data_IF_300912070398
#
_entry.id   IF_300912070398
#
_cell.length_a   1.000
_cell.length_b   1.000
_cell.length_c   1.000
_cell.angle_alpha   90.00
_cell.angle_beta   90.00
_cell.angle_gamma   90.00
#
_symmetry.space_group_name_H-M   'P 1'
#
loop_
_entity.id
_entity.type
_entity.pdbx_description
1 polymer ?
#
# COMPACT_ATOMS: atom_id res chain seq x y z
N UNK A 1 -33.73 -17.03 61.21
CA UNK A 1 -33.54 -18.15 59.65
C UNK A 1 -33.98 -17.78 58.93
N UNK A 2 -32.92 -17.26 58.17
CA UNK A 2 -33.59 -16.04 56.46
C UNK A 2 -31.86 -15.36 56.38
N UNK A 3 -31.10 -15.60 55.05
CA UNK A 3 -30.22 -15.04 54.25
C UNK A 3 -29.29 -16.37 54.13
N UNK A 4 -28.90 -17.28 54.12
CA UNK A 4 -28.36 -18.61 53.09
C UNK A 4 -28.06 -18.54 51.38
N UNK A 5 -29.74 -18.33 50.88
CA UNK A 5 -30.45 -18.32 49.85
C UNK A 5 -29.92 -16.79 49.02
N UNK A 6 -29.93 -16.16 49.48
CA UNK A 6 -29.76 -14.45 48.31
C UNK A 6 -28.54 -14.57 47.79
N UNK A 7 -27.35 -14.58 48.07
CA UNK A 7 -25.99 -14.54 47.99
C UNK A 7 -25.80 -15.73 46.83
N UNK A 8 -26.28 -16.86 47.00
CA UNK A 8 -25.94 -18.08 46.27
C UNK A 8 -26.84 -17.56 44.54
N UNK A 9 -27.69 -17.04 44.39
CA UNK A 9 -28.40 -16.63 43.41
C UNK A 9 -28.10 -15.17 42.64
N UNK A 10 -27.21 -14.92 43.48
CA UNK A 10 -26.75 -13.41 42.74
C UNK A 10 -25.32 -13.73 42.34
N UNK A 11 -24.86 -14.76 42.58
CA UNK A 11 -23.51 -15.11 41.62
C UNK A 11 -24.06 -16.48 40.35
N UNK A 12 -24.89 -16.79 40.42
CA UNK A 12 -25.59 -17.54 39.18
C UNK A 12 -25.74 -16.29 38.64
N UNK A 13 -26.66 -15.57 38.96
CA UNK A 13 -26.98 -14.70 38.08
C UNK A 13 -26.12 -13.81 37.42
N UNK A 14 -24.71 -13.69 38.04
CA UNK A 14 -23.19 -12.63 37.19
C UNK A 14 -22.39 -13.81 36.62
N UNK A 15 -22.62 -14.94 36.85
CA UNK A 15 -21.89 -15.89 36.07
C UNK A 15 -22.59 -16.38 34.82
N UNK A 16 -23.54 -16.09 34.15
CA UNK A 16 -24.58 -16.18 33.63
C UNK A 16 -24.76 -15.13 32.17
N UNK A 17 -23.75 -14.48 32.74
CA UNK A 17 -23.55 -12.97 31.58
C UNK A 17 -22.16 -13.19 30.97
N UNK A 18 -21.60 -13.91 31.28
CA UNK A 18 -20.04 -13.30 31.19
C UNK A 18 -19.77 -14.11 29.53
N UNK A 19 -20.41 -15.30 28.86
CA UNK A 19 -20.33 -15.32 27.69
C UNK A 19 -21.45 -16.37 26.61
N UNK A 20 -22.50 -14.92 26.39
CA UNK A 20 -23.03 -15.33 25.31
C UNK A 20 -22.22 -15.15 23.52
N UNK A 21 -21.07 -15.64 23.29
CA UNK A 21 -20.25 -15.25 22.63
C UNK A 21 -20.61 -16.15 21.31
N UNK A 22 -21.69 -16.75 21.35
CA UNK A 22 -22.20 -17.79 20.76
C UNK A 22 -23.00 -17.50 19.82
N UNK A 23 -23.62 -16.38 20.06
CA UNK A 23 -24.79 -15.56 19.27
C UNK A 23 -24.32 -15.15 17.93
N UNK A 24 -24.94 -13.91 17.10
CA UNK A 24 -24.96 -13.19 16.32
C UNK A 24 -23.79 -11.94 16.36
N UNK A 25 -24.19 -11.43 17.27
CA UNK A 25 -23.28 -10.76 18.33
C UNK A 25 -21.72 -10.77 18.08
N UNK A 26 -21.67 -12.49 18.74
CA UNK A 26 -19.86 -12.66 19.01
C UNK A 26 -19.53 -13.13 17.19
N UNK A 27 -20.67 -13.69 16.01
CA UNK A 27 -20.45 -13.77 14.77
C UNK A 27 -19.58 -12.18 14.15
N UNK A 28 -21.22 -11.68 14.75
CA UNK A 28 -20.52 -9.76 14.02
C UNK A 28 -19.08 -9.45 14.82
N UNK A 29 -18.64 -9.12 16.01
CA UNK A 29 -17.68 -9.09 16.16
C UNK A 29 -16.23 -9.97 15.62
N UNK A 30 -16.22 -11.20 15.48
CA UNK A 30 -15.42 -11.68 14.90
C UNK A 30 -15.18 -11.54 13.41
N UNK A 31 -15.86 -10.96 12.77
CA UNK A 31 -15.77 -10.20 11.23
C UNK A 31 -15.64 -9.03 11.28
N UNK A 32 -15.90 -8.25 12.26
CA UNK A 32 -15.10 -6.81 12.58
C UNK A 32 -13.20 -6.81 12.86
N UNK A 33 -13.09 -7.63 14.22
CA UNK A 33 -11.41 -7.48 14.36
C UNK A 33 -11.24 -8.34 13.05
N UNK A 34 -11.54 -9.57 12.31
CA UNK A 34 -10.86 -9.95 11.00
C UNK A 34 -10.62 -9.00 9.76
N UNK A 35 -11.66 -8.21 9.81
CA UNK A 35 -11.48 -6.77 8.93
C UNK A 35 -10.83 -5.70 8.97
N UNK A 36 -11.09 -5.51 10.50
CA UNK A 36 -9.72 -4.48 10.76
C UNK A 36 -8.30 -4.86 11.18
N UNK A 37 -8.30 -6.16 11.02
CA UNK A 37 -7.12 -6.67 11.55
C UNK A 37 -6.54 -6.66 9.88
N UNK A 38 -6.78 -7.04 9.05
CA UNK A 38 -6.67 -7.20 7.69
C UNK A 38 -6.35 -5.50 7.08
N UNK A 39 -7.54 -4.42 7.58
CA UNK A 39 -6.79 -3.05 7.47
C UNK A 39 -5.71 -2.60 7.79
N UNK A 40 -5.16 -3.10 8.97
CA UNK A 40 -4.50 -2.50 9.53
C UNK A 40 -2.78 -3.35 9.38
N UNK A 41 -3.21 -4.15 8.48
CA UNK A 41 -2.07 -4.77 7.60
C UNK A 41 -2.07 -4.20 6.26
N UNK A 42 -2.93 -3.47 5.75
CA UNK A 42 -2.86 -2.55 4.64
C UNK A 42 -4.04 -3.50 3.75
N UNK A 43 -4.75 -4.23 3.87
CA UNK A 43 -5.63 -5.05 3.13
C UNK A 43 -6.50 -4.54 3.32
N UNK A 44 -7.18 -2.78 2.68
CA UNK A 44 -8.49 -2.62 2.56
C UNK A 44 -9.66 -3.93 1.86
N UNK A 45 -9.42 -4.21 1.34
CA UNK A 45 -9.85 -5.27 0.08
C UNK A 45 -11.37 -6.09 1.01
N UNK A 46 -10.90 -6.47 1.96
CA UNK A 46 -11.39 -7.26 2.90
C UNK A 46 -12.71 -6.89 3.31
N UNK A 47 -14.21 -7.46 3.43
CA UNK A 47 -15.43 -6.71 3.82
C UNK A 47 -16.18 -7.63 4.69
N UNK A 48 -16.76 -7.04 5.78
CA UNK A 48 -17.53 -7.33 6.74
C UNK A 48 -18.98 -7.98 5.75
N UNK A 49 -19.44 -9.55 5.82
CA UNK A 49 -20.83 -9.64 5.56
C UNK A 49 -22.00 -8.89 6.23
N UNK A 50 -23.05 -8.93 5.31
CA UNK A 50 -24.16 -8.00 5.40
C UNK A 50 -25.76 -9.05 5.83
N UNK A 51 -25.19 -10.30 5.99
CA UNK A 51 -25.84 -11.16 6.20
C UNK A 51 -26.76 -11.41 7.62
N UNK A 52 -26.37 -10.58 8.40
CA UNK A 52 -27.16 -10.81 9.92
C UNK A 52 -28.42 -10.48 10.13
N UNK A 53 -29.47 -11.12 11.04
CA UNK A 53 -30.47 -10.92 11.53
C UNK A 53 -31.16 -9.87 11.81
N UNK A 54 -29.89 -9.45 12.69
CA UNK A 54 -30.12 -8.15 13.26
C UNK A 54 -29.69 -6.80 12.03
N UNK A 55 -30.73 -5.95 11.72
CA UNK A 55 -30.28 -4.61 11.07
C UNK A 55 -29.60 -3.92 11.28
N UNK A 56 -29.29 -3.53 12.73
CA UNK A 56 -28.15 -2.60 12.63
C UNK A 56 -26.21 -2.90 13.43
N UNK A 57 -26.16 -4.36 12.75
CA UNK A 57 -24.94 -5.22 12.21
C UNK A 57 -25.28 -4.78 10.60
N UNK A 58 -25.96 -5.04 9.89
CA UNK A 58 -25.89 -4.92 8.85
C UNK A 58 -25.67 -3.31 8.17
N UNK A 59 -26.22 -2.22 8.64
CA UNK A 59 -25.70 -1.34 8.40
C UNK A 59 -24.36 -0.78 9.21
N UNK A 60 -23.92 -1.25 10.15
CA UNK A 60 -22.55 -1.02 10.65
C UNK A 60 -21.34 -1.45 10.32
N UNK A 61 -21.72 -3.16 9.57
CA UNK A 61 -20.65 -3.83 8.65
C UNK A 61 -21.09 -3.20 7.08
N UNK A 62 -22.32 -1.99 7.03
CA UNK A 62 -22.08 -1.03 5.32
C UNK A 62 -21.36 -0.20 5.39
N UNK A 63 -21.23 0.75 6.62
CA UNK A 63 -20.50 2.23 6.98
C UNK A 63 -19.73 1.93 7.10
N UNK A 64 -18.74 0.58 8.14
CA UNK A 64 -17.47 0.03 8.11
C UNK A 64 -16.68 -0.44 6.95
N UNK A 65 -17.67 -1.27 5.86
CA UNK A 65 -17.30 -1.49 3.92
C UNK A 65 -17.10 -0.07 3.55
N UNK A 66 -17.82 1.18 3.48
CA UNK A 66 -17.56 2.12 3.08
C UNK A 66 -16.46 2.80 3.22
N UNK A 67 -16.06 3.00 4.48
CA UNK A 67 -14.86 3.35 4.87
C UNK A 67 -13.62 2.29 4.08
N UNK A 68 -13.77 1.30 4.41
CA UNK A 68 -12.89 1.21 3.52
C UNK A 68 -12.47 0.64 2.29
N UNK A 69 -13.39 1.09 1.60
CA UNK A 69 -13.73 1.25 0.36
C UNK A 69 -13.16 2.78 -0.06
N UNK A 70 -13.50 3.62 0.37
CA UNK A 70 -12.76 5.22 1.05
C UNK A 70 -11.62 4.79 0.68
N UNK A 71 -10.77 4.36 1.54
CA UNK A 71 -9.28 3.98 2.08
C UNK A 71 -8.54 2.91 1.16
N UNK A 72 -9.00 2.06 0.27
CA UNK A 72 -8.88 1.44 -0.80
C UNK A 72 -8.71 2.00 -2.33
N UNK A 73 -9.57 2.70 -2.44
CA UNK A 73 -9.59 3.76 -3.66
C UNK A 73 -8.19 4.72 -3.36
N UNK A 74 -8.48 5.69 -2.26
CA UNK A 74 -7.19 6.72 -1.88
C UNK A 74 -5.83 5.79 -2.00
N UNK A 75 -5.80 4.86 -1.36
CA UNK A 75 -4.46 3.95 -1.54
C UNK A 75 -3.98 3.75 -3.12
N UNK A 76 -5.13 3.27 -3.33
CA UNK A 76 -4.90 2.58 -5.11
C UNK A 76 -4.63 3.93 -5.59
N UNK A 77 -5.18 4.97 -5.58
CA UNK A 77 -3.96 6.41 -6.42
C UNK A 77 -3.79 6.74 -6.18
N UNK A 78 -3.00 7.13 -4.59
CA UNK A 78 -1.70 7.37 -4.54
C UNK A 78 -0.29 6.57 -5.48
N UNK A 79 -0.55 5.10 -4.92
CA UNK A 79 -0.04 3.96 -5.08
C UNK A 79 -0.06 4.27 -6.85
N UNK A 80 -0.97 4.65 -7.68
CA UNK A 80 -0.66 4.32 -9.38
C UNK A 80 0.17 6.36 -9.51
N UNK A 81 0.07 7.16 -8.38
CA UNK A 81 0.83 8.11 -9.00
C UNK A 81 2.95 8.08 -8.74
N UNK A 82 2.06 7.47 -7.12
CA UNK A 82 4.04 7.40 -7.30
C UNK A 82 4.66 6.02 -8.09
N UNK A 83 4.02 5.11 -8.24
CA UNK A 83 4.09 4.33 -9.59
C UNK A 83 4.88 4.99 -11.06
N UNK A 84 4.00 6.15 -11.60
CA UNK A 84 3.91 6.88 -12.65
C UNK A 84 5.41 7.94 -12.29
N UNK A 85 5.42 8.73 -11.02
CA UNK A 85 6.89 8.97 -10.66
C UNK A 85 7.63 8.67 -10.69
N UNK A 86 7.77 7.32 -10.13
CA UNK A 86 8.97 6.04 -10.80
C UNK A 86 9.23 5.75 -11.68
N UNK A 87 8.31 5.84 -12.60
CA UNK A 87 8.86 5.40 -14.06
C UNK A 87 9.19 6.55 -14.98
N UNK A 88 9.33 7.64 -14.20
CA UNK A 88 9.86 9.21 -14.55
C UNK A 88 8.53 10.13 -15.23
N UNK A 89 7.28 8.91 -15.27
CA UNK A 89 5.90 9.84 -15.66
C UNK A 89 6.10 10.67 -15.12
N UNK A 90 6.24 12.35 -15.20
CA UNK A 90 5.87 13.09 -14.33
C UNK A 90 4.34 13.83 -15.11
N UNK A 91 4.05 13.09 -16.10
CA UNK A 91 2.68 13.72 -16.69
C UNK A 91 1.34 13.43 -16.40
N UNK A 92 1.50 12.48 -15.46
CA UNK A 92 0.24 12.01 -14.24
C UNK A 92 -0.63 13.13 -13.62
N UNK A 93 -1.62 12.72 -13.83
CA UNK A 93 -2.56 13.58 -12.88
C UNK A 93 -3.64 12.93 -12.31
N UNK A 94 -4.28 13.50 -10.95
CA UNK A 94 -4.92 13.48 -10.07
C UNK A 94 -6.94 13.32 -10.74
N UNK A 95 -7.41 12.36 -11.25
CA UNK A 95 -8.59 12.37 -11.88
C UNK A 95 -9.64 11.90 -10.76
N UNK A 96 -9.49 11.60 -9.78
CA UNK A 96 -10.39 11.30 -8.70
C UNK A 96 -10.80 12.72 -7.58
N UNK A 97 -11.82 13.49 -7.62
CA UNK A 97 -12.15 14.01 -6.82
C UNK A 97 -12.54 13.47 -5.20
N UNK A 98 -11.18 13.48 -4.20
CA UNK A 98 -11.96 13.08 -2.98
C UNK A 98 -11.68 14.42 -2.31
N UNK A 99 -12.45 14.27 -1.30
CA UNK A 99 -13.05 15.35 0.28
C UNK A 99 -11.96 14.67 0.96
N UNK A 100 -12.10 16.24 1.86
CA UNK A 100 -11.27 15.88 3.30
C UNK A 100 -9.70 16.11 3.37
N UNK A 101 -9.07 15.10 4.20
CA UNK A 101 -7.55 15.33 4.19
C UNK A 101 -7.33 14.62 3.15
N UNK A 102 -7.61 13.78 2.01
CA UNK A 102 -7.18 13.13 0.57
C UNK A 102 -6.60 14.47 0.04
N UNK A 103 -8.02 15.10 -0.21
CA UNK A 103 -8.09 16.01 -1.24
C UNK A 103 -6.17 17.16 -1.55
N UNK A 104 -6.61 17.13 0.31
CA UNK A 104 -4.98 17.82 0.52
C UNK A 104 -3.58 17.17 0.00
N UNK A 105 -3.90 15.87 0.45
CA UNK A 105 -2.67 15.07 -0.18
C UNK A 105 -2.60 14.73 -1.43
N UNK A 106 -3.51 14.64 -2.76
CA UNK A 106 -3.75 14.80 -3.92
C UNK A 106 -3.20 16.29 -4.21
N UNK A 107 -4.20 17.43 -3.78
CA UNK A 107 -3.40 18.84 -4.31
C UNK A 107 -1.88 18.79 -4.03
N UNK A 108 -0.71 18.37 -2.67
CA UNK A 108 0.56 18.32 -2.34
C UNK A 108 1.05 17.41 -3.65
N UNK A 109 0.66 16.56 -4.32
CA UNK A 109 1.33 15.12 -5.12
C UNK A 109 1.20 16.67 -6.82
N UNK A 110 0.29 17.30 -6.59
CA UNK A 110 -0.30 18.22 -8.06
C UNK A 110 1.09 18.63 -7.97
N UNK A 111 0.50 20.11 -6.86
CA UNK A 111 2.38 20.61 -7.05
C UNK A 111 3.40 20.37 -7.01
N UNK A 112 4.02 18.73 -6.18
CA UNK A 112 5.03 18.12 -6.40
C UNK A 112 5.52 18.47 -7.93
N UNK A 113 4.51 17.39 -8.62
CA UNK A 113 4.71 17.40 -10.20
C UNK A 113 4.89 18.45 -10.88
N UNK A 114 4.15 19.57 -10.63
CA UNK A 114 4.05 20.73 -11.23
C UNK A 114 5.75 21.29 -11.18
N UNK A 115 6.32 21.45 -9.67
CA UNK A 115 7.63 22.09 -9.43
C UNK A 115 8.14 21.11 -10.29
N UNK A 116 8.29 19.58 -10.12
CA UNK A 116 9.27 19.22 -11.07
C UNK A 116 9.23 19.61 -12.41
N UNK A 117 8.08 19.12 -13.24
CA UNK A 117 8.16 19.75 -14.56
C UNK A 117 8.68 21.43 -14.55
N UNK A 118 8.63 21.85 -13.34
CA UNK A 118 9.12 23.64 -13.89
C UNK A 118 10.67 23.88 -13.77
N UNK A 119 11.44 22.92 -12.96
CA UNK A 119 12.62 23.26 -12.68
C UNK A 119 13.38 22.12 -13.85
N UNK A 120 12.81 21.14 -14.20
CA UNK A 120 13.37 20.39 -15.65
C UNK A 120 13.39 21.15 -16.59
N UNK A 121 11.88 21.88 -17.04
CA UNK A 121 12.17 22.77 -18.08
C UNK A 121 10.97 21.23 -19.14
N UNK A 122 10.30 21.83 -19.96
CA UNK A 122 9.94 20.88 -21.21
C UNK A 122 10.73 19.94 -21.40
N UNK A 123 11.67 20.14 -22.41
CA UNK A 123 12.62 19.05 -22.43
C UNK A 123 12.99 18.27 -21.33
N UNK A 124 13.34 18.36 -20.52
CA UNK A 124 14.24 18.20 -19.26
C UNK A 124 12.95 16.97 -19.00
N UNK A 125 11.81 17.07 -18.31
CA UNK A 125 10.45 16.56 -18.06
C UNK A 125 10.09 15.73 -18.91
N UNK A 126 9.99 15.72 -20.65
CA UNK A 126 9.96 14.65 -21.32
C UNK A 126 11.14 13.54 -21.55
N UNK A 127 12.47 13.84 -21.09
CA UNK A 127 13.60 13.01 -21.32
C UNK A 127 13.82 12.57 -19.70
N UNK A 128 13.06 12.72 -18.67
CA UNK A 128 13.66 12.30 -17.48
C UNK A 128 12.45 10.81 -17.83
N UNK A 129 10.84 10.75 -17.80
CA UNK A 129 10.93 9.37 -18.41
C UNK A 129 11.58 8.38 -19.56
N UNK A 130 12.29 8.85 -20.37
CA UNK A 130 13.26 8.26 -21.36
C UNK A 130 14.30 7.41 -20.60
N UNK A 131 14.79 8.44 -19.68
CA UNK A 131 16.08 8.10 -18.66
C UNK A 131 15.74 7.48 -18.02
N UNK A 132 14.47 7.09 -17.28
CA UNK A 132 13.92 6.38 -16.14
C UNK A 132 13.71 4.95 -16.98
N UNK A 133 13.19 5.10 -18.09
CA UNK A 133 12.84 3.27 -18.89
C UNK A 133 14.09 2.84 -19.32
N UNK A 134 14.88 3.95 -20.08
CA UNK A 134 16.23 3.34 -20.44
C UNK A 134 17.26 2.36 -19.23
N UNK A 135 17.25 3.02 -17.66
CA UNK A 135 17.47 2.56 -17.00
C UNK A 135 16.67 1.52 -16.35
N UNK A 136 15.97 1.26 -16.36
CA UNK A 136 14.95 0.32 -15.92
C UNK A 136 15.25 -1.19 -16.60
N UNK A 137 15.47 -0.73 -17.89
CA UNK A 137 15.60 -1.54 -19.18
C UNK A 137 17.20 -2.01 -18.96
N UNK A 138 18.09 -1.34 -18.48
CA UNK A 138 19.30 -1.78 -18.66
C UNK A 138 20.23 -2.67 -17.07
N UNK A 139 18.75 -2.33 -16.06
CA UNK A 139 18.89 -2.69 -15.10
C UNK A 139 18.49 -4.34 -15.14
N UNK A 140 17.60 -4.64 -15.91
CA UNK A 140 16.71 -5.75 -16.52
C UNK A 140 17.71 -6.76 -17.29
N UNK A 141 18.28 -6.07 -18.17
CA UNK A 141 19.29 -6.62 -18.81
C UNK A 141 20.15 -7.25 -18.51
N UNK A 142 21.10 -6.49 -17.05
CA UNK A 142 22.39 -7.01 -16.15
C UNK A 142 21.74 -8.23 -15.24
N UNK A 143 20.67 -8.43 -14.89
CA UNK A 143 20.25 -8.98 -14.36
C UNK A 143 19.87 -10.66 -14.87
N UNK A 144 19.81 -10.37 -16.28
CA UNK A 144 19.22 -11.15 -17.07
C UNK A 144 20.56 -12.43 -17.46
N UNK A 145 21.56 -10.77 -18.01
CA UNK A 145 23.15 -11.59 -17.88
C UNK A 145 23.92 -12.51 -16.73
N UNK A 146 23.31 -12.20 -15.86
CA UNK A 146 24.37 -12.51 -14.84
C UNK A 146 23.65 -13.85 -14.12
N UNK A 147 22.53 -13.90 -14.71
CA UNK A 147 21.94 -15.68 -14.67
C UNK A 147 22.44 -16.42 -16.27
N UNK A 148 23.08 -15.74 -17.23
CA UNK A 148 24.11 -17.03 -18.18
C UNK A 148 25.11 -16.78 -17.90
N UNK A 149 26.31 -15.75 -16.97
CA UNK A 149 27.49 -15.48 -17.03
C UNK A 149 27.77 -16.70 -15.92
N UNK A 150 28.37 -18.00 -16.33
CA UNK A 150 28.69 -19.38 -15.44
C UNK A 150 30.39 -18.15 -14.86
N UNK A 151 30.04 -18.02 -13.44
CA UNK A 151 30.74 -16.82 -13.02
C UNK A 151 32.61 -18.24 -12.21
N UNK A 152 33.07 -18.01 -13.94
CA UNK A 152 34.22 -18.91 -13.49
C UNK A 152 35.30 -17.49 -12.49
N UNK A 153 35.55 -18.21 -10.93
CA UNK A 153 36.32 -17.71 -10.10
C UNK A 153 38.21 -17.10 -11.15
N UNK A 154 38.06 -15.86 -10.92
CA UNK A 154 39.34 -15.62 -11.58
C UNK A 154 40.30 -15.81 -11.69
N UNK A 155 41.53 -16.34 -12.11
CA UNK A 155 43.04 -16.71 -12.10
C UNK A 155 43.44 -15.31 -12.02
N UNK A 156 45.31 -15.65 -11.69
CA UNK A 156 46.28 -14.38 -11.56
C UNK A 156 46.67 -14.28 -12.90
N UNK A 157 46.20 -14.37 -14.42
CA UNK A 157 46.71 -13.80 -15.37
C UNK A 157 44.99 -13.48 -16.02
N UNK A 158 43.96 -13.43 -14.96
CA UNK A 158 42.99 -12.09 -15.30
C UNK A 158 43.25 -11.23 -15.19
N UNK A 159 42.85 -10.29 -16.78
CA UNK A 159 42.71 -8.77 -16.77
C UNK A 159 41.62 -8.33 -15.96
N UNK A 160 41.70 -7.64 -14.64
CA UNK A 160 40.57 -6.97 -14.40
C UNK A 160 39.67 -5.86 -15.16
N UNK A 161 37.99 -6.87 -15.24
CA UNK A 161 37.00 -6.48 -15.92
C UNK A 161 36.67 -4.94 -15.69
N UNK A 162 36.97 -4.28 -16.48
CA UNK A 162 36.44 -3.04 -16.55
C UNK A 162 34.88 -2.52 -15.25
N UNK A 163 35.01 -1.79 -14.46
CA UNK A 163 33.40 -2.09 -13.94
C UNK A 163 32.53 -1.25 -14.61
N UNK A 164 31.25 -2.15 -15.50
CA UNK A 164 30.10 -1.30 -16.00
C UNK A 164 29.83 0.32 -15.61
N UNK A 165 29.99 0.43 -14.41
CA UNK A 165 29.12 1.95 -13.46
C UNK A 165 30.31 2.53 -13.39
N UNK A 166 31.93 2.18 -13.72
CA UNK A 166 32.59 3.38 -14.21
C UNK A 166 33.05 4.05 -15.79
N UNK A 167 32.78 2.71 -16.43
CA UNK A 167 32.63 3.20 -17.96
C UNK A 167 31.09 3.94 -18.03
N UNK A 168 30.11 3.78 -17.40
CA UNK A 168 29.02 4.65 -17.46
C UNK A 168 29.54 6.32 -17.05
N UNK A 169 29.44 6.21 -15.54
CA UNK A 169 30.34 7.72 -15.37
C UNK A 169 31.08 8.41 -15.89
N UNK A 170 32.19 7.82 -16.77
CA UNK A 170 33.07 8.40 -17.45
C UNK A 170 32.01 8.64 -19.20
N UNK A 171 31.42 8.31 -19.45
CA UNK A 171 30.38 8.36 -20.67
C UNK A 171 29.70 9.83 -20.23
N UNK A 172 29.00 10.00 -18.95
CA UNK A 172 28.15 11.16 -18.56
C UNK A 172 28.75 12.08 -18.64
N UNK A 173 30.43 12.44 -17.65
CA UNK A 173 31.17 13.31 -17.97
C UNK A 173 31.67 13.60 -18.57
N UNK A 174 31.18 13.16 -19.98
CA UNK A 174 31.84 13.90 -21.66
C UNK A 174 30.76 14.65 -21.93
N UNK A 175 29.29 14.35 -21.62
CA UNK A 175 28.23 14.43 -22.60
C UNK A 175 27.71 15.93 -21.73
N UNK A 176 28.30 16.27 -20.95
CA UNK A 176 28.26 17.97 -20.56
C UNK A 176 29.83 18.47 -20.72
#
# INVERSE_FOLDING_TARGET
MIDQDTSANMLEVLETEGLRTDGEAGRFRLELDAAASAAAHGDFSRRMPQNFQDPEFNRSAETFNELLAVLQESYSEISRIVSALADGNLAVRVEKRSCGRFEQIYRKFDLTLATLRKVLGESGSMRFAEVATNFTRMTATFMTERSDLDIKIANDESKPLASPARALWDRLFRAF
#
